data_IF_309082588034
#
_entry.id   IF_309082588034
#
_cell.length_a   1.000
_cell.length_b   1.000
_cell.length_c   1.000
_cell.angle_alpha   90.00
_cell.angle_beta   90.00
_cell.angle_gamma   90.00
#
_symmetry.space_group_name_H-M   'P 1'
#
loop_
_entity.id
_entity.type
_entity.pdbx_description
1 polymer ?
#
# COMPACT_ATOMS: atom_id res chain seq x y z
N UNK A 1 20.06 -2.96 4.95
CA UNK A 1 18.80 -2.85 5.30
C UNK A 1 18.11 -4.08 4.21
N UNK A 2 17.33 -5.18 4.19
CA UNK A 2 17.07 -6.16 3.68
C UNK A 2 15.69 -5.38 2.48
N UNK A 3 15.80 -6.35 1.19
CA UNK A 3 15.49 -6.08 -0.13
C UNK A 3 13.53 -6.05 0.13
N UNK A 4 13.59 -7.06 1.40
CA UNK A 4 11.77 -6.56 1.24
C UNK A 4 11.46 -5.88 2.26
N UNK A 5 12.32 -5.30 2.90
CA UNK A 5 12.07 -3.66 3.85
C UNK A 5 11.92 -2.49 2.80
N UNK A 6 12.50 -2.69 1.61
CA UNK A 6 13.25 -1.40 0.86
C UNK A 6 11.73 -1.64 -0.02
N UNK A 7 11.63 -3.04 -0.20
CA UNK A 7 9.61 -2.71 -1.18
C UNK A 7 8.79 -2.82 -0.30
N UNK A 8 8.37 -2.56 0.76
CA UNK A 8 7.81 -2.69 1.57
C UNK A 8 7.38 -1.54 1.88
N UNK A 9 8.58 -0.41 1.94
CA UNK A 9 8.48 0.86 1.86
C UNK A 9 8.15 1.52 0.88
N UNK A 10 8.46 1.31 -0.28
CA UNK A 10 8.63 1.71 -1.75
C UNK A 10 6.13 1.24 -2.01
N UNK A 11 6.30 -0.01 -1.54
CA UNK A 11 5.06 -0.41 -1.99
C UNK A 11 4.06 1.03 -0.94
N UNK A 12 4.17 1.34 0.15
CA UNK A 12 3.42 2.21 1.18
C UNK A 12 4.00 3.78 0.22
N UNK A 13 4.32 4.16 0.15
CA UNK A 13 4.78 5.20 -0.81
C UNK A 13 3.76 5.56 -1.96
N UNK A 14 3.84 4.19 -2.92
CA UNK A 14 2.37 4.41 -3.76
C UNK A 14 1.44 3.98 -3.24
N UNK A 15 0.86 3.79 -2.22
CA UNK A 15 -0.32 3.79 -1.34
C UNK A 15 -0.54 5.38 -1.10
N UNK A 16 0.27 5.68 -0.53
CA UNK A 16 -0.29 7.00 -0.43
C UNK A 16 -0.48 8.05 -1.67
N UNK A 17 -0.25 7.83 -2.75
CA UNK A 17 -0.42 8.01 -3.94
C UNK A 17 -1.55 8.03 -4.21
N UNK A 18 -2.25 6.62 -3.57
CA UNK A 18 -3.80 6.29 -4.15
C UNK A 18 -4.51 6.61 -3.32
N UNK A 19 -4.19 7.62 -2.32
CA UNK A 19 -4.85 8.42 -1.22
C UNK A 19 -5.26 9.45 -1.49
N UNK A 20 -4.03 10.34 -2.26
CA UNK A 20 -4.01 11.55 -2.72
C UNK A 20 -4.99 11.50 -4.28
N UNK A 21 -5.19 10.32 -5.06
CA UNK A 21 -6.02 10.28 -6.21
C UNK A 21 -7.71 10.13 -5.60
N UNK A 22 -7.80 9.00 -4.64
CA UNK A 22 -8.87 8.89 -4.00
C UNK A 22 -9.36 10.26 -3.11
N UNK A 23 -8.70 11.36 -2.71
CA UNK A 23 -9.11 12.91 -1.88
C UNK A 23 -9.68 13.40 -3.06
N UNK A 24 -8.78 13.27 -4.28
CA UNK A 24 -9.38 14.07 -5.74
C UNK A 24 -10.48 13.65 -6.24
N UNK A 25 -10.56 12.34 -6.50
CA UNK A 25 -11.73 12.14 -6.90
C UNK A 25 -13.09 11.80 -6.26
N UNK A 26 -12.83 12.31 -4.80
CA UNK A 26 -13.49 12.18 -3.97
C UNK A 26 -14.42 13.85 -4.32
N UNK A 27 -13.61 14.83 -4.06
CA UNK A 27 -13.82 16.45 -4.65
C UNK A 27 -14.24 16.45 -5.88
N UNK A 28 -14.35 15.73 -6.76
CA UNK A 28 -14.79 15.54 -8.24
C UNK A 28 -15.90 14.60 -7.70
N UNK A 29 -16.43 14.37 -6.48
CA UNK A 29 -17.84 13.72 -6.69
C UNK A 29 -17.76 12.20 -7.49
N UNK A 30 -16.71 11.43 -7.94
CA UNK A 30 -16.26 10.02 -8.56
C UNK A 30 -16.65 9.29 -7.55
N UNK A 31 -17.38 9.03 -7.09
CA UNK A 31 -17.47 8.34 -5.76
C UNK A 31 -16.66 6.51 -5.70
N UNK A 32 -17.37 6.21 -7.38
CA UNK A 32 -16.66 4.64 -8.09
C UNK A 32 -15.05 4.91 -8.17
N UNK A 33 -14.50 5.74 -8.52
CA UNK A 33 -13.21 5.83 -8.24
C UNK A 33 -12.49 6.05 -7.14
N UNK A 34 -13.27 7.12 -6.47
CA UNK A 34 -12.64 7.20 -5.34
C UNK A 34 -12.34 6.10 -4.00
N UNK A 35 -13.18 5.42 -4.38
CA UNK A 35 -13.40 4.09 -3.59
C UNK A 35 -12.56 2.88 -4.44
N UNK A 36 -12.45 2.95 -5.41
CA UNK A 36 -11.40 2.26 -6.29
C UNK A 36 -10.01 2.59 -5.98
N UNK A 37 -9.85 4.03 -5.46
CA UNK A 37 -8.02 4.41 -5.06
C UNK A 37 -8.53 3.64 -3.64
N UNK A 38 -9.24 3.95 -3.00
CA UNK A 38 -8.91 3.76 -1.62
C UNK A 38 -8.99 2.52 -1.58
N UNK A 39 -9.48 1.30 -1.83
CA UNK A 39 -8.85 -0.07 -2.07
C UNK A 39 -7.78 -0.57 -2.66
N UNK A 40 -7.29 0.32 -3.78
CA UNK A 40 -5.95 -0.14 -4.01
C UNK A 40 -4.90 0.23 -2.72
N UNK A 41 -4.87 2.25 -2.20
CA UNK A 41 -4.20 2.12 -1.48
C UNK A 41 -4.12 1.07 -0.11
N UNK A 42 -5.17 0.84 0.16
CA UNK A 42 -5.13 -0.56 1.11
C UNK A 42 -4.79 -1.55 1.01
N UNK A 43 -4.15 -1.78 -0.55
CA UNK A 43 -3.59 -3.49 -0.49
C UNK A 43 -2.10 -2.58 -0.79
N UNK A 44 -1.69 -1.79 -0.83
CA UNK A 44 -0.38 -1.25 -0.70
C UNK A 44 0.30 -0.73 0.46
N UNK A 45 -0.58 -0.40 1.24
CA UNK A 45 -0.28 0.23 2.49
C UNK A 45 -0.22 -0.79 3.61
N UNK A 46 -1.00 -2.06 3.26
CA UNK A 46 -1.56 -2.85 4.20
C UNK A 46 -0.88 -4.36 3.37
N UNK A 47 -1.70 -4.70 2.71
CA UNK A 47 -1.31 -6.05 2.38
C UNK A 47 0.14 -6.48 2.14
N UNK A 48 0.62 -5.68 1.34
CA UNK A 48 1.84 -6.08 0.27
C UNK A 48 2.79 -5.53 1.84
N UNK A 49 2.85 -4.89 2.61
CA UNK A 49 3.99 -5.30 3.77
C UNK A 49 3.70 -5.57 4.57
N UNK A 50 2.70 -6.10 5.17
CA UNK A 50 2.07 -7.26 6.16
C UNK A 50 3.13 -8.44 5.70
N UNK A 51 2.59 -8.79 4.09
CA UNK A 51 2.95 -10.03 3.74
C UNK A 51 4.58 -9.87 3.48
N UNK A 52 5.08 -9.02 3.19
CA UNK A 52 6.72 -8.86 3.35
C UNK A 52 6.91 -9.11 4.74
N UNK A 53 6.79 -8.09 5.57
CA UNK A 53 7.17 -8.59 7.13
C UNK A 53 7.01 -9.64 7.88
N UNK A 54 5.64 -10.29 7.49
CA UNK A 54 6.06 -11.85 7.71
C UNK A 54 6.59 -12.56 7.42
N UNK A 55 6.42 -12.71 6.26
CA UNK A 55 6.97 -14.37 5.35
C UNK A 55 8.52 -13.84 4.68
N UNK A 56 8.70 -12.46 4.98
CA UNK A 56 10.00 -12.53 3.84
C UNK A 56 11.21 -11.41 4.66
N UNK A 57 10.77 -11.09 5.48
CA UNK A 57 11.93 -10.18 6.78
C UNK A 57 11.83 -10.57 7.95
N UNK A 58 10.69 -11.93 8.68
CA UNK A 58 11.08 -12.84 9.59
C UNK A 58 12.38 -13.20 9.33
N UNK A 59 13.35 -13.74 10.41
CA UNK A 59 14.44 -14.26 9.89
C UNK A 59 13.79 -15.94 10.42
N UNK A 60 13.96 -16.59 9.55
CA UNK A 60 13.69 -18.04 9.26
C UNK A 60 15.02 -18.52 10.83
N UNK A 61 14.60 -19.25 11.80
CA UNK A 61 15.89 -19.93 12.79
C UNK A 61 16.20 -20.91 11.76
N UNK A 62 17.25 -21.06 11.32
CA UNK A 62 18.53 -22.14 10.76
C UNK A 62 18.53 -22.93 11.60
#
# INVERSE_FOLDING_TARGET
>A
MGSATVTGIASIAVGFGFIAAAFVATNRQEIARAVGYGITAFVFITVIPVILAVFVAVPNPQ
#
